data_IF_478021124547
#
_entry.id   IF_478021124547
#
_cell.length_a   1.000
_cell.length_b   1.000
_cell.length_c   1.000
_cell.angle_alpha   90.00
_cell.angle_beta   90.00
_cell.angle_gamma   90.00
#
_symmetry.space_group_name_H-M   'P 1'
#
loop_
_entity.id
_entity.type
_entity.pdbx_description
1 polymer ?
#
# COMPACT_ATOMS: atom_id res chain seq x y z
N UNK A 1 -27.83 -7.05 23.11
CA UNK A 1 -26.78 -7.31 23.34
C UNK A 1 -25.70 -7.58 21.97
N UNK A 2 -24.96 -6.32 21.84
CA UNK A 2 -24.05 -6.40 20.17
C UNK A 2 -22.86 -7.06 21.19
N UNK A 3 -22.94 -8.79 20.88
CA UNK A 3 -21.55 -9.23 20.85
C UNK A 3 -20.72 -8.98 19.91
N UNK A 4 -19.90 -8.20 20.28
CA UNK A 4 -18.84 -8.15 19.48
C UNK A 4 -17.84 -9.08 18.75
N UNK A 5 -18.06 -9.61 17.74
CA UNK A 5 -17.43 -11.01 17.31
C UNK A 5 -15.96 -10.50 17.78
N UNK A 6 -15.67 -12.33 17.96
CA UNK A 6 -14.17 -12.19 18.70
C UNK A 6 -12.89 -11.77 17.71
N UNK A 7 -12.05 -11.43 18.38
CA UNK A 7 -10.80 -10.71 17.69
C UNK A 7 -10.64 -11.71 16.90
N UNK A 8 -9.86 -11.73 15.80
CA UNK A 8 -9.43 -12.47 14.80
C UNK A 8 -7.53 -12.99 15.76
N UNK A 9 -7.33 -14.25 15.02
CA UNK A 9 -6.41 -14.63 15.99
C UNK A 9 -5.17 -13.55 15.54
N UNK A 10 -4.07 -13.66 16.00
CA UNK A 10 -2.94 -12.63 14.85
C UNK A 10 -2.41 -13.63 13.56
N UNK A 11 -2.32 -14.70 13.96
CA UNK A 11 -2.58 -15.84 12.71
C UNK A 11 -3.46 -15.50 11.38
N UNK A 12 -4.90 -15.38 12.00
CA UNK A 12 -5.91 -14.77 11.04
C UNK A 12 -5.46 -13.51 10.40
N UNK A 13 -4.82 -12.45 11.13
CA UNK A 13 -4.98 -11.31 10.40
C UNK A 13 -3.69 -11.15 10.10
N UNK A 14 -2.69 -12.23 10.04
CA UNK A 14 -1.31 -12.14 9.28
C UNK A 14 -2.03 -12.96 7.30
N UNK A 15 -2.52 -13.99 7.64
CA UNK A 15 -3.09 -14.56 6.39
C UNK A 15 -4.20 -13.87 5.38
N UNK A 16 -5.22 -12.83 6.37
CA UNK A 16 -5.67 -11.99 5.70
C UNK A 16 -4.93 -10.73 4.98
N UNK A 17 -3.78 -10.68 5.77
CA UNK A 17 -2.91 -9.13 5.23
C UNK A 17 -2.60 -9.90 4.21
N UNK A 18 -1.59 -10.96 4.02
CA UNK A 18 -1.15 -11.54 3.24
C UNK A 18 -2.14 -11.97 2.08
N UNK A 19 -2.89 -12.35 2.00
CA UNK A 19 -3.87 -13.05 0.90
C UNK A 19 -4.33 -11.62 -0.02
N UNK A 20 -5.14 -10.98 0.76
CA UNK A 20 -5.50 -9.65 0.60
C UNK A 20 -4.45 -8.73 -0.39
N UNK A 21 -3.56 -8.51 -0.04
CA UNK A 21 -2.15 -7.99 -0.63
C UNK A 21 -2.07 -8.85 -1.63
N UNK A 22 -1.89 -10.32 -1.61
CA UNK A 22 -1.44 -10.81 -3.09
C UNK A 22 -2.37 -10.58 -4.32
N UNK A 23 -3.94 -11.11 -3.97
CA UNK A 23 -4.65 -10.65 -4.55
C UNK A 23 -4.77 -9.73 -5.19
N UNK A 24 -4.67 -8.41 -4.52
CA UNK A 24 -4.84 -6.72 -4.95
C UNK A 24 -3.15 -6.10 -5.47
N UNK A 25 -2.58 -6.95 -5.29
CA UNK A 25 -1.03 -6.67 -6.27
C UNK A 25 -1.30 -7.15 -7.37
N UNK A 26 -1.93 -8.85 -7.63
CA UNK A 26 -2.17 -9.65 -8.91
C UNK A 26 -3.09 -8.46 -9.69
N UNK A 27 -3.86 -8.03 -9.30
CA UNK A 27 -5.26 -7.00 -9.78
C UNK A 27 -4.35 -5.80 -10.26
N UNK A 28 -3.59 -5.17 -9.77
CA UNK A 28 -3.17 -4.16 -9.82
C UNK A 28 -2.29 -4.13 -11.30
N UNK A 29 -1.45 -5.34 -11.07
CA UNK A 29 -0.40 -5.65 -12.26
C UNK A 29 -1.64 -5.71 -13.47
N UNK A 30 -2.70 -6.64 -13.03
CA UNK A 30 -3.33 -6.60 -14.54
C UNK A 30 -3.98 -5.69 -15.10
N UNK A 31 -4.15 -4.99 -14.17
CA UNK A 31 -5.54 -3.56 -14.56
C UNK A 31 -4.01 -2.44 -15.21
N UNK A 32 -2.79 -2.41 -14.45
CA UNK A 32 -2.02 -1.89 -15.65
C UNK A 32 -1.86 -1.94 -16.73
N UNK A 33 -1.59 -3.75 -16.40
CA UNK A 33 -1.22 -4.07 -18.06
C UNK A 33 -2.44 -4.12 -18.85
N UNK A 34 -3.50 -4.51 -18.74
CA UNK A 34 -4.43 -3.96 -19.84
C UNK A 34 -4.69 -2.91 -20.07
N UNK A 35 -4.04 -1.51 -19.43
CA UNK A 35 -4.49 -0.54 -19.77
C UNK A 35 -3.56 0.46 -20.05
N UNK A 36 -1.83 -0.68 -20.51
CA UNK A 36 -1.49 -0.29 -21.18
C UNK A 36 -0.91 0.33 -23.00
N UNK A 37 -2.44 -0.57 -23.72
CA UNK A 37 -2.63 -0.64 -25.00
C UNK A 37 -3.08 0.85 -25.17
N UNK A 38 -4.37 1.42 -24.43
CA UNK A 38 -4.96 2.23 -24.57
C UNK A 38 -3.79 3.62 -24.37
N UNK A 39 -2.79 3.99 -24.31
CA UNK A 39 -2.06 4.54 -24.06
C UNK A 39 -1.97 5.43 -22.37
N UNK A 40 -2.32 4.19 -21.50
CA UNK A 40 -2.28 4.68 -20.13
C UNK A 40 -1.17 5.42 -19.80
N UNK A 41 0.03 4.82 -20.40
CA UNK A 41 1.27 5.38 -20.09
C UNK A 41 0.69 7.07 -20.12
N UNK A 42 0.35 7.18 -20.67
CA UNK A 42 0.70 8.69 -21.42
C UNK A 42 -0.34 9.70 -20.12
N UNK A 43 -1.06 8.94 -19.74
CA UNK A 43 -2.08 9.90 -18.67
C UNK A 43 -1.84 10.16 -17.69
N UNK A 44 -0.63 9.43 -16.70
CA UNK A 44 -0.32 10.27 -15.76
C UNK A 44 1.76 10.72 -15.46
N UNK A 45 2.16 9.73 -16.71
CA UNK A 45 3.66 10.50 -17.38
C UNK A 45 4.27 11.70 -17.62
N UNK A 46 3.39 12.34 -18.07
CA UNK A 46 3.76 12.92 -19.34
C UNK A 46 4.49 12.44 -20.26
N UNK A 47 5.28 13.50 -21.25
CA UNK A 47 5.84 12.68 -22.24
C UNK A 47 7.17 11.92 -21.70
N UNK A 48 7.61 12.11 -20.74
CA UNK A 48 8.64 12.29 -20.23
C UNK A 48 9.34 11.94 -18.94
N UNK A 49 8.30 11.43 -17.70
CA UNK A 49 8.24 11.20 -16.61
C UNK A 49 8.25 9.64 -16.16
N UNK A 50 8.46 9.22 -14.95
CA UNK A 50 7.91 7.93 -14.23
C UNK A 50 6.72 7.50 -14.74
N UNK A 51 6.39 5.94 -14.89
CA UNK A 51 5.27 5.78 -15.07
C UNK A 51 4.18 5.81 -13.41
N UNK A 52 3.91 7.19 -13.16
CA UNK A 52 2.94 7.50 -12.28
C UNK A 52 2.01 6.98 -12.42
N UNK A 53 0.89 6.86 -13.42
CA UNK A 53 0.18 5.88 -13.78
C UNK A 53 -0.13 4.98 -13.17
N UNK A 54 1.20 3.72 -13.12
CA UNK A 54 1.25 2.40 -12.66
C UNK A 54 1.26 2.29 -11.36
N UNK A 55 2.65 3.03 -11.03
CA UNK A 55 2.13 3.81 -9.24
C UNK A 55 1.11 4.06 -8.58
N UNK A 56 0.35 4.79 -9.13
CA UNK A 56 -1.23 5.57 -8.36
C UNK A 56 -2.19 3.87 -8.35
N UNK A 57 -2.30 3.79 -9.68
CA UNK A 57 -3.41 2.39 -9.65
C UNK A 57 -2.51 1.31 -9.05
N UNK A 58 -1.14 0.66 -9.02
CA UNK A 58 -0.78 -0.38 -8.64
C UNK A 58 -0.71 0.31 -6.58
N UNK A 59 -0.36 0.89 -6.29
CA UNK A 59 -0.84 1.41 -4.88
C UNK A 59 -2.28 1.59 -4.41
N UNK A 60 -2.60 1.89 -5.19
CA UNK A 60 -4.18 2.15 -4.91
C UNK A 60 -5.26 0.80 -4.60
N UNK A 61 -5.08 -0.13 -5.85
CA UNK A 61 -5.66 -1.09 -5.76
C UNK A 61 -4.60 -2.05 -4.00
N UNK A 62 -3.65 -2.10 -4.31
CA UNK A 62 -3.27 -2.54 -2.77
C UNK A 62 -3.84 -2.34 -1.61
N UNK A 63 -3.17 -0.76 -1.51
CA UNK A 63 -4.13 -0.63 0.07
C UNK A 63 -5.27 -0.66 -0.12
N UNK A 64 -5.89 -0.68 -1.03
CA UNK A 64 -7.40 -0.31 -1.32
C UNK A 64 -8.14 -2.39 -0.58
N UNK A 65 -7.17 -3.56 -1.32
CA UNK A 65 -7.00 -4.62 -0.62
C UNK A 65 -6.87 -4.86 0.49
N UNK A 66 -5.95 -4.21 0.56
CA UNK A 66 -5.03 -4.23 2.64
C UNK A 66 -6.54 -4.26 2.99
N UNK A 67 -7.29 -2.74 2.77
CA UNK A 67 -7.92 -2.16 3.67
C UNK A 67 -9.59 -3.33 3.50
N UNK A 68 -9.89 -3.63 2.17
CA UNK A 68 -10.93 -5.09 2.25
C UNK A 68 -10.66 -5.88 3.41
N UNK A 69 -9.55 -6.47 3.34
CA UNK A 69 -8.73 -7.82 3.61
C UNK A 69 -8.83 -7.44 5.22
N UNK A 70 -8.68 -6.49 5.85
CA UNK A 70 -8.58 -6.45 7.68
C UNK A 70 -9.68 -5.80 7.77
N UNK A 71 -10.93 -5.32 7.00
CA UNK A 71 -11.56 -4.71 7.44
C UNK A 71 -13.16 -5.48 6.90
N UNK A 72 -14.05 -5.48 7.75
CA UNK A 72 -15.30 -6.23 6.63
C UNK A 72 -16.62 -4.71 5.91
N UNK A 73 -15.65 -3.83 5.97
CA UNK A 73 -16.52 -2.72 5.25
C UNK A 73 -15.56 -2.33 4.26
N UNK A 74 -16.58 -2.20 3.01
CA UNK A 74 -16.27 -1.43 1.74
C UNK A 74 -15.95 0.22 1.82
N UNK A 75 -16.27 1.01 2.69
CA UNK A 75 -15.45 2.28 3.26
C UNK A 75 -14.01 2.48 2.81
N UNK A 76 -13.75 1.87 3.82
CA UNK A 76 -12.22 2.11 4.61
C UNK A 76 -11.66 1.55 3.18
N UNK A 77 -11.69 0.27 2.59
CA UNK A 77 -11.36 0.09 1.64
C UNK A 77 -11.31 1.17 -0.05
N UNK A 78 -12.45 1.68 -0.13
CA UNK A 78 -12.52 2.78 -1.19
C UNK A 78 -11.20 3.80 -0.74
N UNK A 79 -12.04 4.52 0.67
CA UNK A 79 -10.99 5.41 1.03
C UNK A 79 -9.54 5.28 0.98
N UNK A 80 -9.02 4.15 1.20
CA UNK A 80 -7.42 3.59 1.24
C UNK A 80 -7.33 3.90 -0.04
N UNK A 81 -7.92 2.97 -1.14
CA UNK A 81 -7.89 3.11 -2.51
C UNK A 81 -7.63 4.56 -3.41
N UNK A 82 -8.81 5.60 -3.08
CA UNK A 82 -8.34 7.14 -3.38
C UNK A 82 -7.65 7.81 -2.94
N UNK A 83 -7.00 7.21 -1.32
CA UNK A 83 -5.75 8.18 -0.95
C UNK A 83 -4.83 8.12 -1.32
N UNK A 84 -4.68 6.70 -1.96
CA UNK A 84 -2.94 6.05 -2.07
C UNK A 84 -3.03 6.40 -3.72
N UNK A 85 -4.05 6.48 -4.64
CA UNK A 85 -4.34 7.05 -5.79
C UNK A 85 -4.01 8.54 -5.93
N UNK A 86 -5.25 9.28 -5.13
CA UNK A 86 -5.24 10.84 -5.25
C UNK A 86 -3.93 11.53 -5.02
N UNK A 87 -3.46 11.01 -3.71
CA UNK A 87 -2.21 11.01 -3.20
C UNK A 87 -0.70 11.41 -4.24
N UNK A 88 -1.26 9.96 -4.96
CA UNK A 88 0.25 10.35 -6.39
C UNK A 88 0.26 11.31 -7.44
N UNK A 89 -1.07 11.12 -7.98
CA UNK A 89 -1.57 11.20 -9.18
C UNK A 89 -2.32 13.04 -9.34
N UNK A 90 -2.98 13.43 -8.34
CA UNK A 90 -2.91 15.24 -8.07
C UNK A 90 -1.97 15.79 -8.06
N UNK A 91 -0.95 15.34 -7.05
CA UNK A 91 0.26 16.24 -7.24
C UNK A 91 1.57 15.91 -8.18
N UNK A 92 1.60 14.93 -9.10
CA UNK A 92 2.29 14.49 -9.96
C UNK A 92 1.96 15.35 -11.30
N UNK A 93 0.34 15.46 -11.49
CA UNK A 93 -0.29 16.14 -12.43
C UNK A 93 -0.04 17.38 -12.67
N UNK A 94 0.07 17.86 -11.54
CA UNK A 94 0.35 19.45 -11.04
C UNK A 94 1.73 19.86 -11.47
N UNK A 95 2.21 18.98 -10.99
CA UNK A 95 3.75 19.24 -11.25
C UNK A 95 4.24 19.03 -12.90
N UNK A 96 3.37 18.31 -13.38
CA UNK A 96 4.12 17.91 -14.86
C UNK A 96 2.80 18.85 -15.92
N UNK A 97 1.81 19.39 -15.71
CA UNK A 97 0.88 20.23 -16.53
C UNK A 97 0.78 22.14 -16.30
N UNK A 98 0.72 22.20 -14.55
CA UNK A 98 0.79 23.13 -14.51
C UNK A 98 2.16 23.58 -14.37
N UNK A 99 3.24 22.80 -13.53
CA UNK A 99 4.76 23.37 -13.30
C UNK A 99 5.67 22.90 -15.06
N UNK A 100 5.32 22.19 -15.41
CA UNK A 100 5.70 21.98 -16.49
C UNK A 100 7.34 21.27 -16.50
N UNK A 101 7.39 20.64 -15.13
CA UNK A 101 8.27 19.98 -14.24
C UNK A 101 8.12 18.70 -15.76
N UNK A 102 9.64 18.33 -15.63
CA UNK A 102 9.82 16.97 -16.32
C UNK A 102 8.87 16.44 -17.88
N UNK A 103 9.24 17.83 -18.49
CA UNK A 103 8.53 17.96 -20.00
C UNK A 103 9.60 18.17 -20.76
N UNK A 104 10.88 18.22 -20.52
CA UNK A 104 11.59 18.28 -21.90
C UNK A 104 11.95 16.55 -22.21
N UNK A 105 11.91 16.66 -23.26
CA UNK A 105 12.21 15.19 -23.91
C UNK A 105 13.79 14.88 -24.16
N UNK A 106 15.06 16.15 -24.01
CA UNK A 106 16.12 15.75 -24.47
C UNK A 106 16.93 16.12 -22.85
N UNK A 107 16.54 16.27 -21.67
CA UNK A 107 16.97 17.43 -20.26
C UNK A 107 17.33 16.09 -19.42
N UNK A 108 18.12 15.91 -18.79
CA UNK A 108 18.31 15.32 -17.92
C UNK A 108 17.31 15.31 -16.40
N UNK A 109 16.74 14.65 -15.72
CA UNK A 109 15.47 14.89 -14.72
C UNK A 109 16.36 15.84 -14.09
N UNK A 110 15.80 17.59 -13.69
CA UNK A 110 16.71 17.86 -12.90
C UNK A 110 16.41 17.17 -11.21
N UNK A 111 17.23 17.80 -10.19
CA UNK A 111 17.41 17.57 -8.96
C UNK A 111 15.88 17.84 -8.17
N UNK A 112 15.27 19.28 -8.54
CA UNK A 112 14.13 19.19 -7.79
C UNK A 112 12.95 18.23 -8.45
N UNK A 113 12.98 17.76 -9.51
CA UNK A 113 11.79 16.85 -9.52
C UNK A 113 12.26 15.62 -9.37
N UNK A 114 13.26 15.10 -9.31
CA UNK A 114 13.70 13.88 -8.71
C UNK A 114 13.40 13.51 -7.28
N UNK A 115 13.58 14.89 -6.61
CA UNK A 115 13.42 14.95 -4.69
C UNK A 115 11.68 15.04 -4.88
N UNK A 116 10.98 15.58 -5.73
CA UNK A 116 9.41 15.97 -5.93
C UNK A 116 8.70 14.45 -5.86
N UNK A 117 9.67 13.82 -7.21
CA UNK A 117 8.65 12.26 -7.17
C UNK A 117 9.08 11.61 -6.01
N UNK A 118 10.60 11.52 -5.24
CA UNK A 118 10.56 10.86 -3.84
C UNK A 118 9.64 11.24 -2.70
N UNK A 119 9.36 12.59 -2.90
CA UNK A 119 8.50 13.45 -2.15
C UNK A 119 6.94 13.01 -1.72
N UNK A 120 6.39 13.05 -2.64
CA UNK A 120 5.20 12.57 -3.35
C UNK A 120 4.66 10.94 -3.04
N UNK A 121 5.74 10.58 -3.63
CA UNK A 121 5.37 8.88 -3.48
C UNK A 121 5.94 8.36 -1.50
N UNK A 122 6.66 9.02 -1.17
CA UNK A 122 7.06 8.87 0.40
C UNK A 122 6.08 9.32 1.13
N UNK A 123 5.16 10.66 0.70
CA UNK A 123 4.17 11.18 1.45
C UNK A 123 2.64 10.08 1.34
N UNK A 124 2.59 10.18 -0.01
CA UNK A 124 1.40 9.44 0.12
C UNK A 124 1.09 7.89 0.73
N UNK A 125 2.32 7.65 0.39
CA UNK A 125 2.27 5.57 0.88
C UNK A 125 2.98 6.10 2.40
N UNK A 126 3.15 6.51 3.19
CA UNK A 126 3.88 6.85 4.97
C UNK A 126 1.89 7.25 5.20
N UNK A 127 1.19 8.59 4.69
CA UNK A 127 0.49 8.80 4.56
C UNK A 127 -1.30 8.11 4.84
N UNK A 128 -1.06 7.12 3.67
CA UNK A 128 -2.13 6.21 3.39
C UNK A 128 -1.72 4.48 4.82
N UNK A 129 -0.77 4.43 4.92
CA UNK A 129 -0.46 3.46 5.81
C UNK A 129 -1.00 3.82 7.50
N UNK A 130 -0.56 5.25 7.95
CA UNK A 130 -0.52 5.42 9.09
C UNK A 130 -2.45 6.26 9.25
N UNK A 131 -2.83 6.39 8.04
CA UNK A 131 -4.21 6.72 7.84
C UNK A 131 -5.44 5.57 7.66
N UNK A 132 -4.79 4.17 6.93
CA UNK A 132 -5.31 3.01 7.28
C UNK A 132 -5.57 2.78 8.83
N UNK A 133 -4.33 2.37 9.37
CA UNK A 133 -3.84 1.99 10.75
C UNK A 133 -4.68 2.53 11.63
N UNK A 134 -5.51 4.05 11.52
CA UNK A 134 -6.50 4.52 12.12
C UNK A 134 -7.77 4.27 11.77
N UNK A 135 -7.83 4.10 10.21
CA UNK A 135 -9.47 3.41 10.31
C UNK A 135 -9.52 2.47 10.69
N UNK A 136 -8.73 1.49 10.43
CA UNK A 136 -8.68 0.15 11.20
C UNK A 136 -8.97 0.07 12.54
N UNK A 137 -8.28 0.84 13.33
CA UNK A 137 -8.24 0.64 14.70
C UNK A 137 -8.76 2.21 15.64
N UNK A 138 -10.40 1.96 15.37
CA UNK A 138 -10.98 3.76 15.63
C UNK A 138 -11.22 3.41 17.51
N UNK A 139 -10.63 2.19 18.08
CA UNK A 139 -10.94 3.02 19.75
C UNK A 139 -9.78 3.63 19.59
N UNK A 140 -8.23 3.51 19.25
CA UNK A 140 -7.36 3.81 19.90
C UNK A 140 -6.62 4.30 18.34
N UNK A 141 -7.21 5.31 17.68
CA UNK A 141 -6.16 5.68 16.04
C UNK A 141 -4.93 5.88 16.10
N UNK A 142 -4.06 6.28 16.92
CA UNK A 142 -2.56 6.85 17.17
C UNK A 142 -2.01 5.60 17.05
N UNK A 143 -2.58 4.49 18.02
CA UNK A 143 -1.53 3.31 18.06
C UNK A 143 -1.96 2.41 16.93
N UNK A 144 -3.29 2.23 16.15
CA UNK A 144 -3.34 1.71 15.14
C UNK A 144 -2.53 2.31 14.02
N UNK A 145 -2.35 3.20 13.63
CA UNK A 145 -0.87 4.10 12.40
C UNK A 145 0.09 4.04 13.31
N UNK A 146 0.25 4.17 14.37
CA UNK A 146 1.98 3.20 14.63
C UNK A 146 2.68 1.92 14.35
N UNK A 147 1.34 1.37 14.77
CA UNK A 147 1.70 -0.26 14.83
C UNK A 147 1.35 -0.72 13.12
N UNK A 148 0.46 0.18 12.20
CA UNK A 148 0.50 0.11 10.88
C UNK A 148 1.59 -0.18 10.29
N UNK A 149 2.51 1.25 10.82
CA UNK A 149 3.68 1.63 10.47
C UNK A 149 4.92 0.66 10.76
N UNK A 150 5.21 0.35 11.67
CA UNK A 150 5.92 -0.76 12.28
C UNK A 150 6.20 -1.67 11.66
N UNK A 151 4.63 -2.55 11.55
CA UNK A 151 3.97 -3.76 10.73
C UNK A 151 4.64 -3.38 8.76
N UNK A 152 4.55 -2.34 8.45
CA UNK A 152 4.72 -1.90 6.93
C UNK A 152 6.51 -2.10 6.90
N UNK A 153 7.12 -1.62 8.11
CA UNK A 153 8.80 -1.61 7.66
C UNK A 153 9.19 -3.03 8.19
N UNK A 154 8.46 -3.75 9.16
CA UNK A 154 8.56 -4.94 9.22
C UNK A 154 8.64 -5.58 7.84
N UNK A 155 7.62 -5.84 7.03
CA UNK A 155 7.81 -5.95 5.81
C UNK A 155 8.33 -6.07 4.79
N UNK A 156 8.81 -4.67 4.36
CA UNK A 156 10.06 -3.99 3.61
C UNK A 156 11.51 -4.71 4.41
N UNK A 157 11.93 -4.48 5.41
CA UNK A 157 12.80 -4.78 6.25
C UNK A 157 13.13 -6.42 5.78
N UNK A 158 12.47 -7.59 5.52
CA UNK A 158 12.17 -8.68 5.39
C UNK A 158 12.03 -8.93 4.04
N UNK A 159 11.71 -7.87 3.23
CA UNK A 159 11.85 -8.24 1.75
C UNK A 159 12.80 -7.51 1.44
N UNK A 160 13.48 -6.37 1.68
CA UNK A 160 15.06 -5.85 1.79
C UNK A 160 16.16 -7.47 2.17
N UNK A 161 16.13 -7.82 3.46
CA UNK A 161 17.12 -9.41 3.62
C UNK A 161 16.38 -10.12 2.65
N UNK A 162 15.31 -10.70 2.14
CA UNK A 162 15.68 -11.70 1.17
C UNK A 162 16.29 -11.02 0.31
N UNK A 163 15.83 -9.57 -0.67
CA UNK A 163 16.30 -9.58 -1.85
C UNK A 163 17.90 -9.47 -2.23
N UNK A 164 18.59 -9.15 -0.75
CA UNK A 164 20.51 -9.52 -0.53
C UNK A 164 20.89 -10.66 -0.34
N UNK A 165 20.21 -11.83 -0.16
CA UNK A 165 20.31 -13.07 0.28
C UNK A 165 20.05 -13.70 -1.31
N UNK A 166 19.07 -13.02 -2.17
CA UNK A 166 18.99 -13.63 -3.54
C UNK A 166 18.64 -12.57 -4.13
N UNK A 167 19.74 -12.28 -4.84
CA UNK A 167 20.46 -10.93 -5.83
C UNK A 167 19.95 -11.36 -7.11
N UNK A 168 19.29 -11.94 -8.02
CA UNK A 168 18.72 -12.54 -8.72
C UNK A 168 17.58 -12.17 -9.22
N UNK A 169 16.67 -11.92 -8.06
CA UNK A 169 15.33 -11.17 -7.71
C UNK A 169 15.31 -9.88 -8.20
N UNK A 170 16.51 -9.24 -8.09
CA UNK A 170 16.48 -7.61 -7.75
C UNK A 170 16.75 -7.18 -8.88
N UNK A 171 16.80 -7.80 -10.46
CA UNK A 171 17.24 -7.40 -11.68
C UNK A 171 15.99 -7.40 -12.14
N UNK A 172 15.46 -6.13 -12.38
CA UNK A 172 13.90 -6.21 -13.03
C UNK A 172 12.76 -5.59 -13.11
N UNK A 173 13.65 -4.44 -12.24
CA UNK A 173 12.28 -4.14 -11.18
C UNK A 173 10.88 -3.10 -11.27
N UNK A 174 10.82 -3.13 -12.88
CA UNK A 174 9.63 -1.91 -13.10
C UNK A 174 9.42 -2.23 -14.75
N UNK A 175 8.89 -3.00 -15.58
CA UNK A 175 8.59 -3.32 -16.68
C UNK A 175 7.13 -4.02 -16.94
N UNK A 176 6.25 -3.57 -16.90
CA UNK A 176 5.10 -4.00 -16.58
C UNK A 176 4.50 -4.76 -18.45
N UNK A 177 5.75 -5.44 -19.10
CA UNK A 177 5.61 -5.77 -20.49
C UNK A 177 4.84 -7.25 -20.57
N UNK A 178 4.67 -7.54 -19.11
CA UNK A 178 3.92 -9.08 -19.12
C UNK A 178 2.48 -8.95 -18.39
N UNK A 179 1.55 -9.69 -18.47
CA UNK A 179 0.40 -10.37 -17.48
C UNK A 179 1.02 -11.01 -16.47
N UNK A 180 1.89 -11.41 -16.26
CA UNK A 180 2.65 -12.13 -14.95
C UNK A 180 3.48 -11.14 -13.78
N UNK A 181 2.75 -11.02 -12.83
CA UNK A 181 3.29 -9.66 -12.05
C UNK A 181 4.71 -10.79 -12.04
N UNK A 182 5.88 -9.41 -11.19
CA UNK A 182 6.65 -9.62 -10.66
C UNK A 182 7.37 -10.48 -9.68
N UNK A 183 7.90 -11.43 -9.33
CA UNK A 183 7.75 -12.20 -7.78
C UNK A 183 8.14 -11.18 -6.69
N UNK A 184 9.24 -10.56 -7.15
CA UNK A 184 9.08 -9.13 -6.16
C UNK A 184 8.23 -8.15 -5.90
N UNK A 185 7.46 -7.76 -7.02
CA UNK A 185 6.56 -6.81 -6.12
C UNK A 185 5.15 -7.64 -5.30
N UNK A 186 4.63 -8.72 -5.68
CA UNK A 186 3.93 -9.67 -5.28
C UNK A 186 4.49 -10.08 -3.87
N UNK A 187 5.89 -10.52 -3.47
CA UNK A 187 6.29 -10.78 -2.03
C UNK A 187 6.26 -9.08 -1.72
N UNK A 188 6.75 -8.05 -1.86
CA UNK A 188 6.38 -6.80 -1.52
C UNK A 188 5.41 -6.54 -1.06
N UNK A 189 4.39 -6.71 -1.95
CA UNK A 189 2.57 -6.57 -1.56
C UNK A 189 2.27 -7.60 -0.19
N UNK A 190 2.54 -8.79 -0.37
CA UNK A 190 2.31 -9.67 0.44
C UNK A 190 2.78 -9.01 1.88
N UNK A 191 4.08 -9.16 2.14
CA UNK A 191 4.80 -8.58 3.44
C UNK A 191 4.60 -7.37 3.81
N UNK A 192 4.25 -6.45 2.62
CA UNK A 192 3.43 -5.06 3.59
C UNK A 192 2.23 -5.58 4.32
N UNK A 193 1.36 -6.23 3.55
CA UNK A 193 -0.04 -6.85 3.86
C UNK A 193 0.15 -7.68 5.50
N UNK A 194 0.67 -8.11 4.95
CA UNK A 194 0.99 -9.66 6.44
C UNK A 194 1.54 -8.13 7.69
N UNK A 195 2.44 -7.56 7.63
CA UNK A 195 3.16 -6.72 8.38
C UNK A 195 1.83 -5.63 8.91
N UNK A 196 1.25 -4.71 7.97
CA UNK A 196 0.13 -4.28 8.27
C UNK A 196 -1.09 -5.14 9.39
N UNK A 197 -1.29 -6.07 9.02
CA UNK A 197 -2.19 -6.87 9.65
C UNK A 197 -1.52 -7.47 11.08
N UNK A 198 -0.50 -7.87 10.96
CA UNK A 198 0.21 -8.09 12.83
C UNK A 198 -0.02 -6.93 13.32
N UNK A 199 0.53 -5.73 12.78
CA UNK A 199 0.73 -4.28 13.48
C UNK A 199 -0.49 -4.00 14.23
N UNK A 200 -1.80 -4.17 13.31
CA UNK A 200 -3.27 -3.76 13.77
C UNK A 200 -3.83 -4.78 14.64
N UNK A 201 -3.26 -5.72 14.42
CA UNK A 201 -3.94 -7.05 15.99
C UNK A 201 -3.49 -6.77 17.28
N UNK A 202 -1.87 -6.18 17.03
CA UNK A 202 -1.24 -6.06 18.05
C UNK A 202 -1.71 -4.58 18.89
N UNK A 203 -2.26 -3.68 17.81
CA UNK A 203 -2.91 -2.18 18.08
C UNK A 203 -4.24 -2.13 19.40
N UNK A 204 -4.28 -3.62 18.70
CA UNK A 204 -6.34 -4.17 18.95
C UNK A 204 -6.21 -4.19 20.43
N UNK A 205 -7.13 -3.45 21.58
CA UNK A 205 -7.34 -3.63 22.64
C UNK A 205 -8.12 -5.32 23.11
N UNK A 206 -7.25 -5.85 23.58
CA UNK A 206 -8.13 -7.52 24.06
C UNK A 206 -9.15 -7.10 25.05
N UNK A 207 -10.30 -8.08 25.06
CA UNK A 207 -11.40 -7.55 26.31
C UNK A 207 -10.75 -7.98 27.31
N UNK A 208 -11.12 -7.38 28.41
CA UNK A 208 -10.87 -7.88 30.00
C UNK A 208 -11.76 -9.10 30.32
N UNK A 209 -11.20 -10.10 30.72
CA UNK A 209 -12.32 -10.52 31.25
C UNK A 209 -12.88 -10.12 32.13
N UNK A 210 -14.26 -9.55 32.51
CA UNK A 210 -14.73 -9.11 33.88
C UNK A 210 -13.59 -10.43 34.88
N UNK A 211 -13.57 -10.13 36.14
CA UNK A 211 -12.78 -10.90 37.12
C UNK A 211 -14.23 -11.21 37.71
N UNK A 212 -14.26 -12.57 37.65
CA UNK A 212 -15.40 -13.55 38.48
C UNK A 212 -15.23 -12.78 39.57
N UNK A 213 -16.37 -12.34 39.69
CA UNK A 213 -16.91 -12.20 41.66
C UNK A 213 -16.94 -13.30 42.46
N UNK A 214 -16.17 -13.54 43.07
CA UNK A 214 -16.23 -15.00 44.01
C UNK A 214 -17.88 -14.53 44.64
N UNK A 215 -18.53 -16.21 44.18
CA UNK A 215 -19.85 -16.08 44.77
C UNK A 215 -19.80 -16.43 46.02
N UNK A 216 -20.24 -15.75 46.75
CA UNK A 216 -20.50 -15.43 48.12
C UNK A 216 -21.32 -16.24 48.93
#
# INVERSE_FOLDING_TARGET
MNEQPPLPSLFQALLRGLYGSLAAATLGHMLVTACLPWGAELWLKGPYGPHFFDISLYLGVLYGGIALSLSRRPGPACAAAAAAFLGIALPMTVLTHAARWGMDTNAQPTLAWYYAVIATHTLATWGTTLGLGALLCPQRRWRGAIFAALGSLAGYLILEVFLRLVPSYAQGRWNPKSFIPSPVDLLTGMLIGAGIGAGIYLATPRPTVPAKEPSS
#
